data_IF_696467329431
#
_entry.id   IF_696467329431
#
_cell.length_a   1.000
_cell.length_b   1.000
_cell.length_c   1.000
_cell.angle_alpha   90.00
_cell.angle_beta   90.00
_cell.angle_gamma   90.00
#
_symmetry.space_group_name_H-M   'P 1'
#
loop_
_entity.id
_entity.type
_entity.pdbx_description
1 polymer ?
#
# COMPACT_ATOMS: atom_id res chain seq x y z
N UNK A 1 -6.34 4.21 -4.25
CA UNK A 1 -6.94 2.60 -4.09
C UNK A 1 -7.60 2.76 -5.68
N UNK A 2 -8.77 3.17 -5.97
CA UNK A 2 -9.48 3.19 -6.88
C UNK A 2 -8.63 3.25 -8.30
N UNK A 3 -8.03 4.22 -8.36
CA UNK A 3 -7.12 3.35 -9.68
C UNK A 3 -6.32 2.16 -10.15
N UNK A 4 -5.81 2.07 -8.62
CA UNK A 4 -5.03 1.08 -8.71
C UNK A 4 -6.01 -0.55 -8.81
N UNK A 5 -7.04 -0.49 -8.23
CA UNK A 5 -7.87 -1.60 -8.34
C UNK A 5 -8.68 -1.83 -9.62
N UNK A 6 -8.10 -1.10 -10.91
CA UNK A 6 -8.72 -0.94 -12.17
C UNK A 6 -9.40 -0.24 -11.81
N UNK A 7 -10.49 0.62 -11.60
CA UNK A 7 -11.31 1.57 -11.26
C UNK A 7 -11.13 2.70 -11.60
N UNK A 8 -12.13 3.92 -12.24
CA UNK A 8 -11.24 5.17 -12.32
C UNK A 8 -9.91 5.82 -11.78
N UNK A 9 -9.41 6.30 -12.36
CA UNK A 9 -8.02 6.52 -12.02
C UNK A 9 -8.04 8.45 -11.46
N UNK A 10 -8.95 8.25 -9.98
CA UNK A 10 -9.27 9.69 -9.54
C UNK A 10 -8.11 10.32 -8.99
N UNK A 11 -7.00 9.51 -8.24
CA UNK A 11 -5.82 9.95 -8.03
C UNK A 11 -5.19 10.98 -8.85
N UNK A 12 -5.21 9.89 -10.12
CA UNK A 12 -3.74 10.56 -11.10
C UNK A 12 -4.69 11.62 -11.88
N UNK A 13 -6.06 11.58 -12.12
CA UNK A 13 -6.57 12.80 -12.24
C UNK A 13 -6.72 14.19 -11.79
N UNK A 14 -6.26 13.93 -10.66
CA UNK A 14 -6.15 15.10 -9.70
C UNK A 14 -5.20 15.59 -9.35
N UNK A 15 -4.04 14.69 -8.73
CA UNK A 15 -3.02 14.70 -8.60
C UNK A 15 -1.62 14.40 -9.50
N UNK A 16 -1.69 14.23 -10.55
CA UNK A 16 -1.16 13.21 -11.41
C UNK A 16 -0.56 11.92 -11.19
N UNK A 17 0.69 11.34 -12.16
CA UNK A 17 1.39 10.30 -12.14
C UNK A 17 1.73 10.23 -10.94
N UNK A 18 0.99 8.92 -10.01
CA UNK A 18 1.39 8.41 -9.01
C UNK A 18 2.81 8.37 -8.34
N UNK A 19 3.94 8.21 -8.81
CA UNK A 19 5.24 8.10 -8.39
C UNK A 19 5.55 8.21 -6.74
N UNK A 20 4.84 7.01 -6.30
CA UNK A 20 4.81 6.61 -4.96
C UNK A 20 5.94 6.84 -3.99
N UNK A 21 6.57 6.14 -4.38
CA UNK A 21 8.11 6.06 -3.49
C UNK A 21 8.80 7.61 -3.57
N UNK A 22 8.76 8.46 -4.33
CA UNK A 22 9.04 9.37 -4.11
C UNK A 22 8.03 10.10 -3.19
N UNK A 23 6.89 10.48 -3.32
CA UNK A 23 6.36 10.75 -2.62
C UNK A 23 6.53 10.56 -1.11
N UNK A 24 7.22 9.24 -0.78
CA UNK A 24 7.21 8.63 0.38
C UNK A 24 8.46 9.09 0.61
N UNK A 25 9.17 9.60 0.07
CA UNK A 25 10.83 9.87 0.74
C UNK A 25 11.00 11.28 1.67
N UNK A 26 9.67 12.08 2.28
CA UNK A 26 10.59 12.70 3.29
C UNK A 26 9.77 12.06 4.52
N UNK A 27 9.51 11.02 4.55
CA UNK A 27 9.40 9.97 5.55
C UNK A 27 9.97 9.17 6.16
N UNK A 28 10.26 8.88 6.88
CA UNK A 28 11.54 7.91 7.36
C UNK A 28 10.47 6.49 7.53
N UNK A 29 11.20 5.52 6.64
CA UNK A 29 10.19 3.98 6.18
C UNK A 29 11.04 3.28 6.76
N UNK A 30 11.57 2.63 7.75
CA UNK A 30 11.99 1.23 7.93
C UNK A 30 10.96 -0.29 7.92
N UNK A 31 11.67 -1.05 8.51
CA UNK A 31 10.52 -2.90 8.30
C UNK A 31 9.48 -2.04 9.77
N UNK A 32 9.60 -1.58 10.42
CA UNK A 32 8.59 -1.71 11.65
C UNK A 32 7.90 -0.69 11.00
N UNK A 33 8.28 0.52 10.59
CA UNK A 33 6.80 1.49 10.08
C UNK A 33 6.12 0.78 8.77
N UNK A 34 6.74 0.26 7.97
CA UNK A 34 5.87 -1.11 6.86
C UNK A 34 5.16 -2.31 7.54
N UNK A 35 5.63 -2.93 8.64
CA UNK A 35 4.96 -3.73 9.43
C UNK A 35 3.66 -3.69 9.95
N UNK A 36 4.28 -2.64 10.85
CA UNK A 36 3.00 -1.61 11.54
C UNK A 36 1.39 -1.36 10.15
N UNK A 37 1.73 -0.61 8.87
CA UNK A 37 1.53 -0.30 8.24
C UNK A 37 0.33 -1.69 6.84
N UNK A 38 1.32 -2.20 7.12
CA UNK A 38 0.58 -4.14 6.96
C UNK A 38 -0.32 -4.65 7.46
N UNK A 39 0.00 -4.31 8.81
CA UNK A 39 -0.99 -5.19 10.44
C UNK A 39 -2.27 -4.15 10.01
N UNK A 40 -2.49 -2.82 10.11
CA UNK A 40 -3.48 -2.41 9.40
C UNK A 40 -4.41 -2.12 8.04
N UNK A 41 -3.34 -2.76 6.96
CA UNK A 41 -4.45 -3.30 6.20
C UNK A 41 -4.96 -4.31 6.43
N UNK A 42 -4.27 -5.54 6.81
CA UNK A 42 -4.38 -7.07 6.87
C UNK A 42 -5.85 -6.78 7.82
N UNK A 43 -5.70 -6.01 8.40
CA UNK A 43 -7.37 -5.92 9.69
C UNK A 43 -8.12 -5.20 8.74
N UNK A 44 -7.97 -4.05 8.22
CA UNK A 44 -9.06 -3.73 7.19
C UNK A 44 -9.61 -4.66 6.24
N UNK A 45 -8.85 -5.18 5.72
CA UNK A 45 -8.99 -6.08 4.39
C UNK A 45 -10.10 -7.68 5.19
N UNK A 46 -9.36 -7.85 6.32
CA UNK A 46 -10.18 -8.94 6.62
C UNK A 46 -12.02 -8.34 7.14
N UNK A 47 -12.22 -6.97 7.79
CA UNK A 47 -13.25 -6.48 8.09
C UNK A 47 -14.29 -6.51 6.80
N UNK A 48 -13.55 -5.96 5.71
CA UNK A 48 -14.46 -5.44 4.02
C UNK A 48 -14.58 -6.12 3.22
N UNK A 49 -13.53 -7.13 3.05
CA UNK A 49 -13.33 -8.06 1.71
C UNK A 49 -14.14 -9.73 2.38
N UNK A 50 -15.19 -9.73 2.29
CA UNK A 50 -15.74 -11.28 2.35
C UNK A 50 -14.88 -12.11 1.51
N UNK A 51 -14.42 -12.23 0.45
CA UNK A 51 -13.61 -12.98 -0.87
C UNK A 51 -12.73 -13.68 -0.32
N UNK A 52 -12.32 -14.68 0.66
CA UNK A 52 -10.62 -14.76 1.19
C UNK A 52 -9.88 -14.68 0.11
N UNK A 53 -10.23 -15.28 -1.08
CA UNK A 53 -9.26 -15.60 -1.98
C UNK A 53 -8.50 -14.06 -2.69
N UNK A 54 -9.31 -13.16 -2.70
CA UNK A 54 -9.37 -11.91 -3.40
C UNK A 54 -8.49 -11.18 -2.44
N UNK A 55 -9.07 -11.35 -1.04
CA UNK A 55 -8.53 -10.97 0.14
C UNK A 55 -6.89 -10.94 0.36
N UNK A 56 -6.56 -12.06 0.47
CA UNK A 56 -5.05 -12.53 0.46
C UNK A 56 -4.20 -12.42 -0.67
N UNK A 57 -5.19 -12.10 -2.18
CA UNK A 57 -4.42 -11.58 -3.35
C UNK A 57 -4.16 -10.13 -3.02
N UNK A 58 -5.16 -8.87 -2.72
CA UNK A 58 -4.82 -7.76 -2.16
C UNK A 58 -3.96 -7.40 -1.35
N UNK A 59 -3.74 -8.34 -0.39
CA UNK A 59 -2.40 -8.04 1.13
C UNK A 59 -0.93 -8.37 0.58
N UNK A 60 -0.90 -9.89 -0.54
CA UNK A 60 0.18 -9.70 -1.33
C UNK A 60 0.65 -8.34 -1.92
N UNK A 61 -0.39 -7.85 -3.08
CA UNK A 61 -0.25 -6.91 -4.14
C UNK A 61 0.48 -6.11 -2.97
N UNK A 62 -0.56 -5.44 -1.93
CA UNK A 62 0.05 -4.26 -0.95
C UNK A 62 1.37 -4.22 -0.25
N UNK A 63 1.34 -5.64 0.12
CA UNK A 63 2.94 -6.03 0.40
C UNK A 63 3.86 -5.60 0.17
N UNK A 64 4.07 -6.32 -0.97
CA UNK A 64 5.07 -5.51 -2.24
C UNK A 64 5.30 -3.97 -2.40
N UNK A 65 3.89 -3.67 -2.50
CA UNK A 65 4.23 -2.04 -2.62
C UNK A 65 4.77 -1.09 -1.32
N UNK A 66 4.25 -1.70 -0.25
CA UNK A 66 5.04 -1.46 1.24
C UNK A 66 6.58 -1.62 0.81
N UNK A 67 7.07 -2.62 0.85
CA UNK A 67 8.13 -3.09 0.76
C UNK A 67 9.11 -2.14 -0.51
N UNK A 68 8.51 -1.63 -1.04
CA UNK A 68 8.86 -0.84 -2.74
C UNK A 68 8.66 0.75 -2.20
N UNK A 69 8.00 0.56 -0.57
CA UNK A 69 8.21 2.33 -0.21
C UNK A 69 9.11 2.55 0.87
N UNK A 70 10.02 1.42 1.37
CA UNK A 70 10.79 1.88 2.25
C UNK A 70 12.43 2.31 1.70
N UNK A 71 12.24 3.61 2.62
CA UNK A 71 13.37 3.66 2.28
C UNK A 71 14.68 4.21 3.28
N UNK A 72 14.46 3.25 4.47
CA UNK A 72 15.78 3.19 5.70
C UNK A 72 16.13 1.90 5.80
N UNK A 73 17.27 1.63 6.42
CA UNK A 73 17.67 -0.11 6.28
C UNK A 73 17.12 -0.07 7.94
N UNK A 74 17.15 -0.92 8.58
CA UNK A 74 17.22 -1.42 9.40
C UNK A 74 18.48 -1.37 10.51
N UNK A 75 18.17 -1.14 12.09
CA UNK A 75 19.18 -0.92 12.70
C UNK A 75 19.44 -2.64 12.58
#
# INVERSE_FOLDING_TARGET
FSGWLGGPPLFEAKYGHPRLRARHLPFSIGTRERDEWLLCMRRALDETVEHEQLRELLFEKMAGLADHMRNREDE
#
